data_IF_616054527365
#
_entry.id   IF_616054527365
#
_cell.length_a   1.000
_cell.length_b   1.000
_cell.length_c   1.000
_cell.angle_alpha   90.00
_cell.angle_beta   90.00
_cell.angle_gamma   90.00
#
_symmetry.space_group_name_H-M   'P 1'
#
loop_
_entity.id
_entity.type
_entity.pdbx_description
1 polymer ?
#
# COMPACT_ATOMS: atom_id res chain seq x y z
N UNK A 1 -56.57 9.67 -1.84
CA UNK A 1 -56.31 8.72 -0.44
C UNK A 1 -54.85 8.06 -1.26
N UNK A 2 -53.73 8.11 -1.30
CA UNK A 2 -52.49 7.90 -1.20
C UNK A 2 -51.90 6.83 -0.78
N UNK A 3 -52.44 5.59 -0.96
CA UNK A 3 -51.08 4.36 -0.18
C UNK A 3 -49.87 4.86 -0.49
N UNK A 4 -48.73 4.85 0.12
CA UNK A 4 -47.58 4.74 0.14
C UNK A 4 -47.05 3.44 -0.21
N UNK A 5 -46.29 4.16 -0.66
CA UNK A 5 -45.04 2.60 -1.02
C UNK A 5 -43.88 2.43 -0.02
N UNK A 6 -44.60 1.31 0.38
CA UNK A 6 -43.68 0.64 1.21
C UNK A 6 -42.55 0.27 0.14
N UNK A 7 -41.91 0.69 0.02
CA UNK A 7 -40.66 0.25 -0.69
C UNK A 7 -39.78 -0.56 0.67
N UNK A 8 -39.30 -1.62 1.03
CA UNK A 8 -39.15 -2.72 1.71
C UNK A 8 -37.47 -1.97 1.22
N UNK A 9 -36.84 -2.22 2.45
CA UNK A 9 -35.32 -1.56 2.93
C UNK A 9 -34.67 -3.19 2.92
N UNK A 10 -34.61 -4.12 2.37
CA UNK A 10 -34.40 -5.01 1.61
C UNK A 10 -33.08 -5.25 0.78
N UNK A 11 -32.85 -4.06 0.19
CA UNK A 11 -30.84 -4.08 -0.34
C UNK A 11 -30.75 -4.73 1.03
N UNK A 12 -30.46 -6.09 0.75
CA UNK A 12 -30.04 -7.44 0.77
C UNK A 12 -28.73 -7.03 1.84
N UNK A 13 -28.73 -6.89 2.88
CA UNK A 13 -26.88 -6.89 3.61
C UNK A 13 -26.57 -8.47 2.83
N UNK A 14 -25.33 -8.30 2.02
CA UNK A 14 -24.32 -9.81 1.62
C UNK A 14 -23.51 -9.10 2.78
N UNK A 15 -23.42 -10.26 3.55
CA UNK A 15 -22.36 -10.60 4.39
C UNK A 15 -21.44 -11.93 3.63
N UNK A 16 -19.38 -11.24 3.46
CA UNK A 16 -18.94 -12.16 2.78
C UNK A 16 -18.98 -13.16 3.34
N UNK A 17 -18.43 -14.63 2.54
CA UNK A 17 -18.37 -15.72 2.86
C UNK A 17 -16.99 -15.75 3.72
N UNK A 18 -16.08 -17.14 4.57
CA UNK A 18 -15.17 -17.34 5.05
C UNK A 18 -14.29 -17.49 4.06
N UNK A 19 -14.67 -17.96 2.64
CA UNK A 19 -14.03 -18.39 1.24
C UNK A 19 -13.57 -17.16 0.90
N UNK A 20 -14.48 -16.23 0.90
CA UNK A 20 -14.40 -14.46 0.11
C UNK A 20 -13.67 -13.92 0.56
N UNK A 21 -14.09 -14.00 2.34
CA UNK A 21 -12.30 -12.81 3.10
C UNK A 21 -11.57 -13.55 3.01
N UNK A 22 -11.31 -14.87 2.82
CA UNK A 22 -9.60 -15.72 2.64
C UNK A 22 -9.10 -15.24 1.06
N UNK A 23 -10.04 -15.35 -0.11
CA UNK A 23 -9.72 -14.75 -1.02
C UNK A 23 -8.83 -13.62 -1.95
N UNK A 24 -9.93 -12.63 -0.79
CA UNK A 24 -9.21 -10.86 -0.61
C UNK A 24 -8.11 -10.62 -0.07
N UNK A 25 -8.21 -11.53 1.20
CA UNK A 25 -6.70 -11.63 1.67
C UNK A 25 -5.53 -11.93 0.81
N UNK A 26 -5.34 -12.81 0.22
CA UNK A 26 -4.65 -13.54 -0.67
C UNK A 26 -4.75 -12.02 -2.28
N UNK A 27 -5.65 -11.99 -2.48
CA UNK A 27 -5.52 -10.95 -3.61
C UNK A 27 -4.55 -9.99 -3.00
N UNK A 28 -4.57 -8.74 -1.62
CA UNK A 28 -4.23 -7.97 -1.50
C UNK A 28 -2.61 -8.62 -1.58
N UNK A 29 -1.91 -9.44 -0.60
CA UNK A 29 -0.79 -10.10 -1.05
C UNK A 29 0.07 -9.80 -2.09
N UNK A 30 -0.64 -10.32 -3.25
CA UNK A 30 -0.75 -9.99 -4.78
C UNK A 30 -0.30 -8.80 -5.11
N UNK A 31 -1.32 -8.15 -4.50
CA UNK A 31 -1.30 -6.79 -5.18
C UNK A 31 -2.42 -6.56 -6.48
N UNK A 32 -2.51 -5.03 -7.10
CA UNK A 32 -3.30 -4.56 -7.63
C UNK A 32 -2.94 -3.99 -9.14
N UNK A 33 -3.28 -3.57 -10.22
CA UNK A 33 -2.83 -3.05 -11.10
C UNK A 33 -3.59 -1.41 -10.91
N UNK A 34 -3.06 -0.37 -11.40
CA UNK A 34 -3.39 0.92 -10.97
C UNK A 34 -2.52 1.70 -12.46
N UNK A 35 -3.83 2.56 -13.26
CA UNK A 35 -3.34 3.12 -14.12
C UNK A 35 -2.52 4.73 -13.86
N UNK A 36 -1.65 4.70 -15.00
CA UNK A 36 -1.31 5.76 -14.85
C UNK A 36 -1.18 7.08 -16.41
N UNK A 37 -2.44 7.34 -15.73
CA UNK A 37 -2.79 8.47 -17.63
C UNK A 37 -1.89 9.33 -17.53
N UNK A 38 -1.25 10.19 -16.32
CA UNK A 38 0.04 11.26 -16.28
C UNK A 38 1.33 10.56 -17.40
N UNK A 39 2.16 10.11 -16.42
CA UNK A 39 3.46 9.35 -16.73
C UNK A 39 2.96 8.52 -17.27
N UNK A 40 1.81 7.50 -18.14
CA UNK A 40 1.81 6.24 -19.24
C UNK A 40 1.77 5.32 -18.26
N UNK A 41 1.19 3.80 -18.87
CA UNK A 41 1.02 2.91 -18.65
C UNK A 41 0.17 2.60 -17.59
N UNK A 42 1.04 1.31 -16.87
CA UNK A 42 0.13 0.60 -15.84
C UNK A 42 1.79 0.36 -14.68
N UNK A 43 1.11 0.49 -13.54
CA UNK A 43 1.69 0.27 -12.02
C UNK A 43 0.68 -1.09 -11.76
N UNK A 44 1.97 -2.03 -11.29
CA UNK A 44 1.75 -2.96 -10.07
C UNK A 44 1.52 -2.64 -8.53
N UNK A 45 0.76 -2.44 -7.97
CA UNK A 45 0.73 -1.97 -6.44
C UNK A 45 0.23 -2.69 -5.65
N UNK A 46 0.90 -2.39 -3.95
CA UNK A 46 0.54 -3.59 -3.15
C UNK A 46 -0.98 -2.38 -2.67
N UNK A 47 -1.42 -3.56 -1.71
CA UNK A 47 -2.52 -2.77 -1.27
C UNK A 47 -2.60 -2.33 0.53
N UNK A 48 -1.73 -1.45 0.34
CA UNK A 48 -1.26 -1.13 2.06
C UNK A 48 -2.47 -0.17 2.60
N UNK A 49 -2.92 -1.41 3.79
CA UNK A 49 -3.75 -0.81 4.63
C UNK A 49 -2.78 0.38 5.66
N UNK A 50 -2.85 1.36 5.66
CA UNK A 50 -1.97 2.41 6.69
C UNK A 50 -2.39 2.30 7.74
N UNK A 51 -4.09 2.08 7.87
CA UNK A 51 -4.76 1.05 9.25
C UNK A 51 -3.93 0.19 10.27
N UNK A 52 -2.96 -0.59 8.99
CA UNK A 52 -2.64 -2.02 10.11
C UNK A 52 -1.07 -1.60 10.31
N UNK A 53 -1.55 -1.38 11.39
CA UNK A 53 0.25 -0.86 12.41
C UNK A 53 1.54 -2.50 11.66
N UNK A 54 0.67 -3.52 11.75
CA UNK A 54 2.25 -3.96 11.02
C UNK A 54 2.68 -3.36 9.51
N UNK A 55 2.19 -2.63 8.82
CA UNK A 55 2.37 -2.45 7.33
C UNK A 55 3.51 -1.34 8.03
N UNK A 56 2.88 -0.41 8.58
CA UNK A 56 3.79 0.88 9.36
C UNK A 56 5.12 0.23 9.92
N UNK A 57 5.23 -0.75 10.98
CA UNK A 57 6.02 -1.26 11.44
C UNK A 57 7.18 -2.32 10.68
N UNK A 58 6.68 -2.56 9.14
CA UNK A 58 7.93 -2.61 8.34
C UNK A 58 8.20 -1.87 7.52
N UNK A 59 8.28 -0.72 7.61
CA UNK A 59 8.75 0.21 7.10
C UNK A 59 10.32 0.46 7.97
N UNK A 60 11.16 1.40 6.68
CA UNK A 60 12.89 1.69 7.53
C UNK A 60 12.35 2.77 8.61
N UNK A 61 12.88 2.51 9.33
CA UNK A 61 12.76 3.70 10.62
C UNK A 61 13.00 4.83 10.26
N UNK A 62 13.76 5.81 9.42
CA UNK A 62 13.42 7.08 8.96
C UNK A 62 12.30 7.22 8.48
N UNK A 63 11.75 6.33 7.66
CA UNK A 63 10.21 6.48 7.18
C UNK A 63 9.18 6.28 8.22
N UNK A 64 9.23 5.59 9.03
CA UNK A 64 7.93 5.14 10.10
C UNK A 64 7.58 6.61 10.58
N UNK A 65 9.12 7.37 11.42
CA UNK A 65 9.10 8.27 11.87
C UNK A 65 8.56 9.64 11.52
N UNK A 66 9.14 9.20 9.88
CA UNK A 66 8.10 10.88 9.25
C UNK A 66 6.50 10.36 8.99
N UNK A 67 5.89 8.83 8.68
CA UNK A 67 4.33 8.55 8.57
C UNK A 67 4.02 8.91 10.33
N UNK A 68 4.53 8.78 11.48
CA UNK A 68 3.74 9.00 12.51
C UNK A 68 4.26 10.44 12.87
N UNK A 69 5.00 11.25 12.35
CA UNK A 69 4.66 12.61 12.96
C UNK A 69 3.90 13.38 11.92
N UNK A 70 3.76 13.01 10.48
CA UNK A 70 2.12 13.26 9.68
C UNK A 70 1.05 13.11 10.28
N UNK A 71 1.00 12.18 10.96
CA UNK A 71 -0.05 11.24 11.50
C UNK A 71 -0.95 12.62 12.70
N UNK A 72 0.72 12.53 13.65
CA UNK A 72 0.28 13.59 14.81
C UNK A 72 -0.28 14.66 14.27
N UNK A 73 0.87 15.72 13.51
CA UNK A 73 0.75 16.50 12.88
C UNK A 73 -1.14 17.09 12.03
N UNK A 74 -1.35 15.89 11.45
CA UNK A 74 -2.92 16.22 11.08
C UNK A 74 -3.98 16.19 11.88
N UNK A 75 -3.80 15.17 13.30
CA UNK A 75 -4.46 15.14 14.27
C UNK A 75 -4.69 16.56 15.43
N UNK A 76 -3.33 17.47 15.50
CA UNK A 76 -3.27 18.56 15.92
C UNK A 76 -3.73 19.61 15.24
N UNK A 77 -3.48 19.57 13.76
CA UNK A 77 -4.33 20.46 12.60
C UNK A 77 -5.94 20.43 12.65
N UNK A 78 -6.45 19.31 13.31
CA UNK A 78 -8.02 19.16 12.92
C UNK A 78 -8.60 20.33 14.00
N UNK A 79 -7.58 20.94 15.15
CA UNK A 79 -8.02 21.21 16.47
C UNK A 79 -8.33 23.00 16.28
N UNK A 80 -8.81 23.22 15.08
CA UNK A 80 -9.66 24.95 14.42
C UNK A 80 -8.46 26.32 14.58
N UNK A 81 -6.96 25.77 14.53
CA UNK A 81 -6.67 27.07 13.89
C UNK A 81 -6.79 27.73 12.46
N UNK A 82 -6.74 28.94 12.47
CA UNK A 82 -7.13 29.28 10.88
C UNK A 82 -6.33 29.05 10.19
N UNK A 83 -6.64 28.63 9.01
CA UNK A 83 -5.78 28.10 8.06
C UNK A 83 -4.53 29.43 7.23
N UNK A 84 -3.36 29.30 7.39
CA UNK A 84 -3.08 30.66 6.80
C UNK A 84 -2.21 29.83 4.84
N UNK A 85 -2.18 30.65 4.60
CA UNK A 85 -1.23 30.66 3.05
C UNK A 85 0.26 29.42 3.53
N UNK A 86 1.18 29.51 4.72
CA UNK A 86 1.71 29.00 5.08
C UNK A 86 1.31 28.08 5.69
N UNK A 87 0.72 27.96 6.24
CA UNK A 87 0.23 26.29 6.55
C UNK A 87 -0.27 25.27 5.80
N UNK A 88 -0.74 26.03 4.53
CA UNK A 88 -1.39 25.19 3.52
C UNK A 88 -0.16 24.93 2.39
N UNK A 89 1.06 25.67 1.96
CA UNK A 89 1.90 25.53 1.35
C UNK A 89 2.50 23.97 2.53
N UNK A 90 3.16 24.24 3.83
CA UNK A 90 3.92 23.26 4.58
C UNK A 90 2.89 22.15 4.93
N UNK A 91 1.65 22.00 4.72
CA UNK A 91 0.99 20.70 4.30
C UNK A 91 0.82 19.95 3.27
N UNK A 92 0.52 20.77 2.12
CA UNK A 92 0.79 20.05 1.15
C UNK A 92 2.18 19.67 0.48
N UNK A 93 3.36 20.13 1.33
CA UNK A 93 4.74 19.68 1.12
C UNK A 93 4.67 18.38 1.70
N UNK A 94 4.49 18.47 3.25
CA UNK A 94 3.92 17.06 3.88
C UNK A 94 3.42 16.30 3.36
N UNK A 95 2.40 15.98 2.78
CA UNK A 95 1.40 15.49 2.11
C UNK A 95 2.06 14.51 0.38
N UNK A 96 2.52 15.77 -0.01
CA UNK A 96 3.75 15.11 -1.19
C UNK A 96 4.63 14.11 -0.73
N UNK A 97 5.58 14.23 0.55
CA UNK A 97 6.34 13.89 1.13
C UNK A 97 6.10 12.31 1.51
N UNK A 98 4.81 12.45 2.25
CA UNK A 98 3.85 11.00 2.51
C UNK A 98 3.42 10.46 1.63
N UNK A 99 2.98 10.95 0.46
CA UNK A 99 2.68 10.24 -1.13
C UNK A 99 3.70 9.89 -1.48
N UNK A 100 4.75 10.61 -1.53
CA UNK A 100 6.25 9.58 -2.00
C UNK A 100 7.04 8.63 -1.29
N UNK A 101 6.82 8.67 -0.10
CA UNK A 101 7.00 7.77 0.84
C UNK A 101 6.19 6.17 0.75
N UNK A 102 4.93 6.41 0.39
CA UNK A 102 3.59 5.20 0.41
C UNK A 102 3.96 4.99 -1.05
N UNK A 103 4.20 5.62 -2.32
CA UNK A 103 4.20 4.99 -3.57
C UNK A 103 5.84 4.13 -3.78
N UNK A 104 6.83 4.59 -2.60
CA UNK A 104 7.87 3.81 -3.04
C UNK A 104 8.03 2.39 -2.13
N UNK A 105 6.94 2.38 -1.09
CA UNK A 105 6.85 0.83 -0.77
C UNK A 105 5.93 0.50 -0.95
N UNK A 106 4.85 0.95 -1.80
CA UNK A 106 3.99 0.24 -2.48
C UNK A 106 3.64 -0.28 -3.93
N UNK A 107 4.61 0.63 -4.73
CA UNK A 107 5.06 0.40 -6.26
C UNK A 107 5.64 -1.39 -5.82
N UNK A 108 5.58 -1.83 -7.24
CA UNK A 108 5.73 -3.34 -7.01
C UNK A 108 6.96 -3.49 -8.46
N UNK A 109 6.16 -2.88 -9.24
CA UNK A 109 6.43 -2.69 -10.76
C UNK A 109 5.64 -1.38 -11.32
N UNK A 110 6.62 0.09 -12.13
CA UNK A 110 7.86 0.04 -11.61
C UNK A 110 8.25 -0.02 -10.15
N UNK A 111 9.46 -0.30 -10.27
CA UNK A 111 10.00 -0.44 -8.75
C UNK A 111 10.90 1.63 -8.46
N UNK A 112 10.17 2.24 -7.37
CA UNK A 112 9.96 3.37 -7.19
C UNK A 112 11.12 3.34 -6.20
N UNK A 113 12.53 4.49 -6.47
CA UNK A 113 12.96 5.10 -5.28
C UNK A 113 13.37 6.34 -5.40
N UNK A 114 13.58 6.93 -3.83
CA UNK A 114 13.57 7.91 -3.22
C UNK A 114 14.74 9.07 -4.05
N UNK A 115 15.83 8.21 -4.38
CA UNK A 115 17.22 9.36 -4.96
C UNK A 115 17.57 8.12 -6.39
N UNK A 116 18.27 9.54 -7.19
CA UNK A 116 19.04 8.94 -8.04
C UNK A 116 20.33 7.65 -7.54
N UNK A 117 20.99 8.07 -6.64
CA UNK A 117 21.65 7.14 -6.12
C UNK A 117 21.03 5.46 -5.66
N UNK A 118 20.16 5.47 -5.72
CA UNK A 118 19.26 3.88 -5.05
C UNK A 118 18.75 3.18 -6.31
N UNK A 119 19.11 4.18 -7.80
CA UNK A 119 18.99 3.32 -8.99
C UNK A 119 20.45 2.15 -9.17
N UNK A 120 19.31 1.07 -9.21
CA UNK A 120 20.23 -0.39 -9.73
C UNK A 120 20.58 -0.56 -11.00
N UNK A 121 20.27 0.10 -12.26
CA UNK A 121 20.32 -0.04 -13.70
C UNK A 121 19.20 -0.78 -13.84
N UNK A 122 18.00 -1.83 -13.00
CA UNK A 122 17.01 -2.10 -13.78
C UNK A 122 16.38 -1.19 -14.72
N UNK A 123 16.06 -0.86 -16.01
CA UNK A 123 15.27 -0.21 -16.80
C UNK A 123 13.45 -0.01 -16.70
N UNK A 124 13.20 -1.02 -15.18
CA UNK A 124 12.23 -0.82 -14.72
C UNK A 124 12.08 -0.22 -12.92
N UNK A 125 13.34 0.35 -12.49
CA UNK A 125 13.59 1.02 -11.35
C UNK A 125 13.37 2.68 -11.88
N UNK A 126 12.66 3.63 -11.40
CA UNK A 126 12.49 4.72 -11.61
C UNK A 126 11.94 5.50 -10.90
N UNK A 127 12.33 6.83 -10.40
CA UNK A 127 12.23 7.77 -9.31
C UNK A 127 11.06 7.87 -8.86
N UNK A 128 10.95 7.82 -7.57
CA UNK A 128 9.27 8.85 -7.61
C UNK A 128 9.17 10.34 -7.82
N UNK A 129 10.04 11.21 -8.02
CA UNK A 129 9.60 12.34 -8.67
C UNK A 129 9.22 11.99 -10.00
N UNK A 130 9.57 11.38 -10.78
CA UNK A 130 8.73 11.27 -12.26
C UNK A 130 7.93 10.62 -12.64
N UNK A 131 7.02 10.26 -11.14
CA UNK A 131 5.76 10.24 -11.37
C UNK A 131 5.09 11.35 -10.80
N UNK A 132 3.77 11.21 -11.67
CA UNK A 132 3.06 12.72 -11.88
C UNK A 132 2.42 13.17 -9.73
N UNK A 133 2.71 13.97 -9.75
CA UNK A 133 2.33 14.13 -8.37
C UNK A 133 0.72 13.87 -8.12
N UNK A 134 -0.41 13.85 -9.13
CA UNK A 134 -1.73 13.59 -8.80
C UNK A 134 -1.65 12.29 -8.81
N UNK A 135 -0.61 11.12 -8.92
CA UNK A 135 -0.68 9.64 -9.14
C UNK A 135 0.06 9.29 -7.78
N UNK A 136 0.64 10.03 -7.78
CA UNK A 136 1.15 9.93 -6.13
C UNK A 136 0.36 10.18 -5.02
N UNK A 137 -0.44 11.24 -5.20
CA UNK A 137 -1.39 11.41 -4.37
C UNK A 137 -2.75 10.57 -4.36
N UNK A 138 -3.33 10.15 -5.80
CA UNK A 138 -3.96 9.14 -5.81
C UNK A 138 -3.96 7.50 -5.52
N UNK A 139 -2.86 7.16 -5.09
CA UNK A 139 -2.42 6.41 -4.48
C UNK A 139 -2.36 6.36 -3.18
N UNK A 140 -1.66 7.47 -2.45
CA UNK A 140 -1.86 7.55 -1.28
C UNK A 140 -3.36 7.62 -0.80
N UNK A 141 -4.37 8.36 -1.61
CA UNK A 141 -5.77 8.24 -1.02
C UNK A 141 -6.88 7.21 -0.62
N UNK A 142 -6.29 5.75 -2.05
CA UNK A 142 -6.59 4.79 -2.06
C UNK A 142 -5.78 4.26 -0.78
N UNK A 143 -4.79 4.38 -0.78
CA UNK A 143 -4.19 3.84 0.69
C UNK A 143 -4.50 4.02 2.17
N UNK A 144 -4.81 5.37 2.18
CA UNK A 144 -5.83 5.87 3.39
C UNK A 144 -7.21 5.63 3.46
N UNK A 145 -7.36 5.17 2.48
CA UNK A 145 -9.33 5.22 2.49
C UNK A 145 -9.87 6.14 2.30
N UNK A 146 -9.03 7.37 1.80
CA UNK A 146 -10.20 8.65 1.55
C UNK A 146 -10.41 8.77 -0.06
N UNK A 147 -10.14 7.45 -1.01
CA UNK A 147 -11.02 7.72 -2.41
C UNK A 147 -11.22 5.98 -2.02
N UNK A 148 -12.18 5.55 -1.69
CA UNK A 148 -12.99 4.65 -2.05
C UNK A 148 -13.33 3.98 -3.38
N UNK A 149 -13.33 5.07 -4.19
CA UNK A 149 -14.62 4.45 -5.79
C UNK A 149 -12.91 4.84 -6.43
N UNK A 150 -12.08 5.19 -6.34
CA UNK A 150 -10.58 4.60 -7.00
C UNK A 150 -10.23 3.29 -6.40
N UNK A 151 -10.35 2.81 -5.45
CA UNK A 151 -9.79 1.78 -4.89
C UNK A 151 -10.93 0.54 -5.36
N UNK A 152 -11.84 0.83 -5.47
CA UNK A 152 -12.85 -0.39 -6.53
C UNK A 152 -12.45 -0.75 -7.87
N UNK A 153 -11.68 0.47 -8.19
CA UNK A 153 -11.23 0.40 -10.04
C UNK A 153 -10.11 -0.32 -10.02
N UNK A 154 -9.47 -0.60 -8.71
CA UNK A 154 -8.19 -1.42 -8.69
C UNK A 154 -8.49 -2.49 -9.53
N UNK A 155 -7.79 -3.13 -10.47
CA UNK A 155 -8.02 -4.56 -11.04
C UNK A 155 -6.91 -5.39 -10.25
N UNK A 156 -7.61 -6.60 -9.82
CA UNK A 156 -6.81 -7.44 -9.37
C UNK A 156 -5.45 -7.91 -10.00
N UNK A 157 -4.22 -8.06 -9.75
CA UNK A 157 -3.26 -8.55 -11.06
C UNK A 157 -3.47 -9.90 -10.88
N UNK A 158 -3.26 -10.34 -12.99
CA UNK A 158 -3.90 -11.34 -12.97
C UNK A 158 -2.40 -12.11 -12.71
N UNK A 159 -3.11 -13.47 -12.04
CA UNK A 159 -2.54 -14.81 -11.48
C UNK A 159 -1.80 -15.58 -12.56
N UNK A 160 -2.39 -15.53 -13.57
CA UNK A 160 -2.41 -15.90 -15.41
C UNK A 160 -0.61 -15.59 -15.13
N UNK A 161 0.48 -16.52 -15.25
CA UNK A 161 1.80 -16.59 -15.72
C UNK A 161 2.76 -16.46 -14.51
N UNK A 162 2.44 -16.09 -13.19
CA UNK A 162 3.38 -16.21 -11.74
C UNK A 162 3.44 -17.79 -11.71
N UNK A 163 4.08 -17.96 -12.39
CA UNK A 163 4.40 -19.68 -11.81
C UNK A 163 4.86 -19.21 -9.95
N UNK A 164 4.46 -20.27 -9.19
CA UNK A 164 4.12 -19.91 -7.99
C UNK A 164 6.28 -20.28 -7.89
N UNK A 165 6.83 -19.50 -7.52
CA UNK A 165 8.24 -19.07 -6.80
C UNK A 165 8.40 -20.07 -6.02
N UNK A 166 9.41 -21.63 -6.69
CA UNK A 166 9.21 -22.73 -5.87
C UNK A 166 9.81 -21.93 -4.46
N UNK A 167 8.38 -22.51 -3.81
CA UNK A 167 8.21 -22.64 -1.86
C UNK A 167 9.97 -23.11 -1.74
N UNK A 168 10.59 -21.98 -0.97
CA UNK A 168 11.63 -21.69 -0.40
C UNK A 168 11.84 -23.20 -0.04
N UNK A 169 11.88 -24.33 -0.57
CA UNK A 169 12.11 -25.48 0.67
C UNK A 169 13.09 -25.42 2.23
N UNK A 170 12.58 -25.35 3.03
CA UNK A 170 13.27 -25.19 4.02
C UNK A 170 14.17 -26.05 4.47
N UNK A 171 15.58 -25.03 3.61
CA UNK A 171 16.49 -26.68 3.69
C UNK A 171 17.16 -26.74 5.18
N UNK A 172 16.35 -28.39 5.40
CA UNK A 172 16.68 -28.76 6.36
C UNK A 172 18.17 -28.52 7.00
N UNK A 173 18.22 -27.73 8.29
CA UNK A 173 19.41 -28.03 8.69
C UNK A 173 20.07 -29.57 8.89
N UNK A 174 21.73 -29.36 8.51
CA UNK A 174 22.50 -30.75 8.72
C UNK A 174 22.30 -30.71 10.33
N UNK A 175 21.27 -32.13 10.62
CA UNK A 175 21.22 -32.49 12.01
C UNK A 175 23.20 -32.80 12.71
N UNK A 176 23.71 -31.51 13.27
CA UNK A 176 24.64 -31.98 14.04
C UNK A 176 24.38 -33.49 14.76
N UNK A 177 25.14 -34.45 14.51
CA UNK A 177 25.77 -35.56 14.89
C UNK A 177 26.60 -35.09 16.07
N UNK A 178 25.86 -35.51 17.26
CA UNK A 178 26.42 -35.28 18.85
C UNK A 178 27.57 -36.79 18.73
N UNK A 179 29.14 -36.37 18.52
CA UNK A 179 29.93 -37.05 18.70
C UNK A 179 30.06 -37.53 20.75
N UNK A 180 29.68 -38.46 21.05
CA UNK A 180 29.99 -38.66 22.26
C UNK A 180 31.12 -38.82 22.45
N UNK A 181 31.79 -38.14 23.68
CA UNK A 181 33.14 -38.83 24.06
C UNK A 181 33.49 -39.94 24.73
N UNK A 182 33.97 -40.84 23.91
CA UNK A 182 34.62 -42.01 24.84
C UNK A 182 35.73 -41.70 26.12
N UNK A 183 35.05 -41.98 27.05
CA UNK A 183 35.30 -41.88 28.61
C UNK A 183 37.22 -42.93 28.17
N UNK A 184 38.12 -42.26 28.58
CA UNK A 184 39.30 -43.19 28.98
C UNK A 184 39.22 -42.99 30.59
#
# INVERSE_FOLDING_TARGET
MDTENGASIENAVTFPTRQQATERMAQEQVGFYMDLPRTGGHAHVRHLAIADLTTVAGLPTQTQTTVLRVFREIAEASGGAALSWEQLAKNQKRNKEMADAICVIGFIKPRLVMTEAELDGDPHTMLVSELHVTERTRYLNICTGQDEEAAKKLRPFPVEGLRPAPALQAVSAPAFALVRPEAQ
#
